data_IF_423342045239
#
_entry.id   IF_423342045239
#
_cell.length_a   1.000
_cell.length_b   1.000
_cell.length_c   1.000
_cell.angle_alpha   90.00
_cell.angle_beta   90.00
_cell.angle_gamma   90.00
#
_symmetry.space_group_name_H-M   'P 1'
#
loop_
_entity.id
_entity.type
_entity.pdbx_description
1 polymer ?
#
# COMPACT_ATOMS: atom_id res chain seq x y z
N UNK A 1 13.21 13.44 11.29
CA UNK A 1 12.93 13.78 12.55
C UNK A 1 11.56 12.83 13.22
N UNK A 2 11.55 12.59 14.07
CA UNK A 2 10.42 12.17 14.92
C UNK A 2 9.54 13.00 15.56
N UNK A 3 8.96 13.27 15.33
CA UNK A 3 7.93 14.50 15.56
C UNK A 3 8.20 14.75 17.14
N UNK A 4 8.14 14.02 17.71
CA UNK A 4 8.98 14.14 19.74
C UNK A 4 10.31 14.81 19.70
N UNK A 5 11.47 14.63 18.60
CA UNK A 5 12.85 15.13 19.00
C UNK A 5 12.57 16.98 18.27
N UNK A 6 12.00 17.02 17.15
CA UNK A 6 11.15 18.27 16.58
C UNK A 6 10.69 19.07 17.45
N UNK A 7 9.68 18.32 18.35
CA UNK A 7 9.24 19.37 19.09
C UNK A 7 10.21 19.44 20.30
N UNK A 8 11.06 18.81 21.01
CA UNK A 8 11.44 18.61 22.07
C UNK A 8 12.71 20.33 21.26
N UNK A 9 14.21 19.97 20.21
CA UNK A 9 14.26 20.87 19.73
C UNK A 9 14.02 22.55 19.25
N UNK A 10 12.55 22.62 18.87
CA UNK A 10 11.82 23.80 19.07
C UNK A 10 11.81 24.27 20.36
N UNK A 11 10.91 23.72 21.80
CA UNK A 11 10.85 23.34 22.82
C UNK A 11 12.32 24.12 23.34
N UNK A 12 13.18 22.97 23.22
CA UNK A 12 15.03 23.97 23.78
C UNK A 12 15.14 25.30 23.44
N UNK A 13 14.42 25.60 22.08
CA UNK A 13 14.98 26.73 21.43
C UNK A 13 13.97 28.49 22.33
N UNK A 14 12.76 27.58 22.73
CA UNK A 14 11.79 28.59 23.13
C UNK A 14 12.69 28.43 24.66
N UNK A 15 12.64 27.63 25.65
CA UNK A 15 13.39 27.86 26.61
C UNK A 15 14.83 28.60 26.57
N UNK A 16 15.49 28.43 25.92
CA UNK A 16 16.86 29.53 25.63
C UNK A 16 16.59 31.00 25.38
N UNK A 17 15.00 31.11 24.78
CA UNK A 17 14.87 32.56 24.06
C UNK A 17 13.76 33.09 25.53
N UNK A 18 13.31 31.83 26.37
CA UNK A 18 12.37 32.59 27.46
C UNK A 18 13.43 32.68 28.80
N UNK A 19 14.54 32.83 28.45
CA UNK A 19 15.94 32.57 29.76
C UNK A 19 15.77 31.48 30.77
N UNK A 20 15.22 30.27 30.45
CA UNK A 20 14.65 29.02 31.38
C UNK A 20 15.94 28.32 31.19
N UNK A 21 16.72 28.42 30.27
CA UNK A 21 18.25 27.60 30.24
C UNK A 21 19.17 28.21 30.13
N UNK A 22 20.30 28.47 30.30
CA UNK A 22 21.64 29.03 29.97
C UNK A 22 22.21 28.62 28.58
N UNK A 23 22.98 29.66 27.74
CA UNK A 23 23.68 28.69 26.27
C UNK A 23 24.39 27.51 26.22
N UNK A 24 25.08 27.46 27.66
CA UNK A 24 25.72 26.27 27.42
C UNK A 24 24.80 25.24 27.77
N UNK A 25 23.83 25.00 28.37
CA UNK A 25 22.87 24.03 28.53
C UNK A 25 22.30 23.92 27.49
N UNK A 26 22.15 24.78 26.34
CA UNK A 26 21.48 24.40 25.34
C UNK A 26 22.14 24.00 24.29
N UNK A 27 23.22 24.27 24.29
CA UNK A 27 24.39 23.50 23.23
C UNK A 27 24.33 22.28 23.34
N UNK A 28 24.48 22.14 25.15
CA UNK A 28 24.43 20.38 25.44
C UNK A 28 23.77 19.59 25.50
N UNK A 29 22.37 19.90 25.55
CA UNK A 29 20.92 19.52 24.89
C UNK A 29 20.86 19.42 22.95
N UNK A 30 21.03 20.68 22.57
CA UNK A 30 21.36 20.47 21.15
C UNK A 30 21.84 19.39 20.54
N UNK A 31 23.06 19.17 21.09
CA UNK A 31 23.90 18.68 20.56
C UNK A 31 23.45 17.05 21.11
N UNK A 32 23.30 16.89 21.88
CA UNK A 32 22.47 15.19 22.81
C UNK A 32 21.16 15.03 21.49
N UNK A 33 20.12 16.02 21.17
CA UNK A 33 19.08 15.87 20.51
C UNK A 33 19.26 15.91 19.34
N UNK A 34 20.52 16.25 18.57
CA UNK A 34 20.94 16.28 17.21
C UNK A 34 21.39 15.08 16.61
N UNK A 35 20.19 14.01 16.75
CA UNK A 35 20.22 12.61 16.17
C UNK A 35 20.03 12.81 14.49
N UNK A 36 20.78 12.12 13.95
CA UNK A 36 21.38 12.14 12.34
C UNK A 36 19.64 12.47 11.59
N UNK A 37 19.88 13.60 10.82
CA UNK A 37 18.10 14.11 10.88
C UNK A 37 17.33 13.23 9.35
N UNK A 38 17.83 12.10 9.23
CA UNK A 38 17.37 11.29 8.29
C UNK A 38 16.80 10.27 8.61
N UNK A 39 15.41 10.21 9.02
CA UNK A 39 14.63 8.99 9.56
C UNK A 39 14.72 7.76 8.44
N UNK A 40 15.79 6.95 8.81
CA UNK A 40 15.85 5.95 7.52
C UNK A 40 14.84 4.22 7.76
N UNK A 41 13.96 4.95 8.61
CA UNK A 41 12.82 3.80 8.92
C UNK A 41 11.94 3.72 7.51
N UNK A 42 11.32 4.95 6.96
CA UNK A 42 10.92 4.69 5.56
C UNK A 42 11.90 4.47 4.49
N UNK A 43 12.83 4.49 4.54
CA UNK A 43 13.50 4.32 3.35
C UNK A 43 14.22 2.55 3.23
N UNK A 44 14.09 2.26 4.60
CA UNK A 44 14.90 0.99 5.25
C UNK A 44 13.20 0.10 4.46
N UNK A 45 12.20 0.34 4.78
CA UNK A 45 10.84 -0.01 4.33
C UNK A 45 11.19 -0.50 2.61
N UNK A 46 11.07 1.12 2.46
CA UNK A 46 10.90 0.74 0.44
C UNK A 46 11.57 -0.52 0.10
N UNK A 47 13.21 0.02 0.35
CA UNK A 47 14.33 -0.71 0.11
C UNK A 47 13.88 -2.27 0.26
N UNK A 48 13.26 -2.61 1.73
CA UNK A 48 12.84 -3.98 1.88
C UNK A 48 11.40 -4.48 0.61
N UNK A 49 10.48 -3.59 0.94
CA UNK A 49 9.18 -4.02 0.07
C UNK A 49 9.72 -4.08 -1.50
N UNK A 50 10.76 -3.49 -2.25
CA UNK A 50 11.36 -3.56 -3.32
C UNK A 50 12.29 -4.82 -3.74
N UNK A 51 12.76 -5.34 -2.40
CA UNK A 51 13.33 -6.53 -2.09
C UNK A 51 12.51 -8.03 -2.65
N UNK A 52 11.85 -7.97 -1.54
CA UNK A 52 10.49 -9.08 -1.57
C UNK A 52 9.96 -9.02 -2.92
N UNK A 53 9.85 -7.82 -3.26
CA UNK A 53 9.46 -8.07 -5.11
C UNK A 53 10.57 -8.63 -6.53
N UNK A 54 11.34 -8.24 -5.92
CA UNK A 54 12.88 -8.38 -7.02
C UNK A 54 13.00 -9.89 -7.06
N UNK A 55 13.57 -10.15 -5.79
CA UNK A 55 13.59 -11.54 -5.33
C UNK A 55 12.91 -12.79 -5.50
N UNK A 56 11.61 -12.24 -5.24
CA UNK A 56 9.87 -12.98 -5.67
C UNK A 56 10.44 -13.61 -7.26
N UNK A 57 10.02 -12.33 -7.99
CA UNK A 57 10.39 -11.58 -9.78
C UNK A 57 11.37 -13.04 -10.35
N UNK A 58 12.43 -12.56 -9.24
CA UNK A 58 13.88 -13.12 -9.63
C UNK A 58 13.88 -14.03 -9.70
N UNK A 59 13.70 -15.42 -8.79
CA UNK A 59 13.43 -16.38 -8.80
C UNK A 59 12.64 -17.29 -9.25
N UNK A 60 11.07 -16.73 -9.29
CA UNK A 60 9.91 -17.08 -10.76
C UNK A 60 10.76 -17.22 -12.30
N UNK A 61 11.41 -16.20 -12.31
CA UNK A 61 12.33 -16.10 -13.68
C UNK A 61 13.40 -16.78 -14.01
N UNK A 62 14.15 -17.36 -13.01
CA UNK A 62 15.11 -18.06 -13.28
C UNK A 62 14.38 -19.31 -13.48
N UNK A 63 13.18 -19.75 -12.66
CA UNK A 63 12.75 -21.74 -12.46
C UNK A 63 11.87 -21.49 -13.93
N UNK A 64 11.68 -20.13 -14.55
CA UNK A 64 10.84 -20.27 -15.82
C UNK A 64 12.08 -20.38 -17.12
N UNK A 65 13.27 -20.22 -16.60
CA UNK A 65 14.34 -20.24 -18.02
C UNK A 65 14.56 -21.41 -18.45
N UNK A 66 14.95 -22.12 -17.34
CA UNK A 66 15.36 -23.19 -16.59
C UNK A 66 14.59 -24.36 -16.94
N UNK A 67 14.93 -25.25 -17.94
CA UNK A 67 14.05 -26.51 -17.95
C UNK A 67 14.25 -27.54 -16.77
N UNK A 68 13.52 -27.17 -15.71
CA UNK A 68 13.52 -28.21 -14.48
C UNK A 68 12.47 -29.13 -14.97
N UNK A 69 12.24 -30.30 -14.26
CA UNK A 69 11.29 -30.90 -13.59
C UNK A 69 10.40 -30.08 -12.43
N UNK A 70 9.00 -30.21 -12.92
CA UNK A 70 8.01 -29.71 -12.49
C UNK A 70 8.23 -30.59 -10.25
N UNK A 71 8.23 -31.84 -10.71
CA UNK A 71 8.97 -32.11 -9.08
C UNK A 71 10.00 -31.84 -8.36
N UNK A 72 10.72 -30.98 -9.19
CA UNK A 72 12.11 -30.18 -8.89
C UNK A 72 11.70 -28.76 -8.49
N UNK A 73 10.94 -28.24 -9.17
CA UNK A 73 10.32 -27.16 -8.90
C UNK A 73 9.62 -26.95 -7.84
N UNK A 74 8.91 -27.83 -7.39
CA UNK A 74 7.59 -27.73 -6.24
C UNK A 74 8.82 -28.65 -5.13
N UNK A 75 9.54 -28.81 -5.13
CA UNK A 75 10.69 -29.57 -4.03
C UNK A 75 11.25 -27.98 -3.41
N UNK A 76 11.67 -27.57 -4.63
CA UNK A 76 12.84 -25.99 -4.63
C UNK A 76 11.58 -24.83 -3.69
N UNK A 77 10.57 -24.81 -3.93
CA UNK A 77 9.60 -23.83 -3.74
C UNK A 77 9.59 -24.17 -2.09
N UNK A 78 9.09 -25.33 -1.84
CA UNK A 78 9.08 -26.13 -0.17
C UNK A 78 10.31 -25.78 0.54
N UNK A 79 11.12 -25.89 -0.09
CA UNK A 79 12.58 -25.88 0.59
C UNK A 79 12.96 -24.18 1.16
N UNK A 80 12.64 -23.20 0.15
CA UNK A 80 12.98 -22.19 0.22
C UNK A 80 11.62 -21.51 1.42
N UNK A 81 10.22 -21.77 1.26
CA UNK A 81 9.47 -22.01 2.15
C UNK A 81 9.74 -22.47 3.76
N UNK A 82 10.33 -23.56 3.79
CA UNK A 82 10.44 -24.06 5.10
C UNK A 82 11.77 -23.38 5.60
N UNK A 83 12.45 -23.08 4.64
CA UNK A 83 14.21 -22.18 5.00
C UNK A 83 13.88 -20.63 5.79
N UNK A 84 12.53 -19.87 5.51
CA UNK A 84 12.22 -18.55 5.33
C UNK A 84 11.95 -18.69 7.24
N UNK A 85 11.41 -19.81 7.28
CA UNK A 85 10.56 -19.91 9.36
C UNK A 85 11.53 -20.59 9.67
N UNK A 86 12.72 -21.21 9.50
CA UNK A 86 13.82 -21.72 10.48
C UNK A 86 14.78 -20.50 10.38
N UNK A 87 15.17 -19.64 9.55
CA UNK A 87 15.98 -18.77 9.50
C UNK A 87 15.41 -17.51 10.86
N UNK A 88 13.78 -17.20 10.31
CA UNK A 88 13.67 -16.30 11.28
C UNK A 88 13.71 -16.84 12.77
N UNK A 89 13.23 -18.15 13.19
CA UNK A 89 13.55 -19.11 14.53
C UNK A 89 15.07 -18.97 15.33
N UNK A 90 16.14 -18.98 14.05
CA UNK A 90 17.23 -18.53 14.80
C UNK A 90 17.90 -17.19 14.40
N UNK A 91 17.60 -16.69 14.24
CA UNK A 91 17.24 -15.04 14.34
C UNK A 91 16.72 -15.08 15.69
N UNK A 92 15.55 -15.32 16.30
CA UNK A 92 15.23 -14.74 17.59
C UNK A 92 15.89 -15.72 18.63
N UNK A 93 16.44 -17.25 18.24
CA UNK A 93 17.40 -17.37 19.29
C UNK A 93 18.40 -16.48 19.97
N UNK A 94 19.07 -15.98 18.65
CA UNK A 94 20.53 -15.51 18.38
C UNK A 94 20.65 -14.17 19.20
N UNK A 95 19.26 -13.59 19.35
CA UNK A 95 19.39 -12.37 19.81
C UNK A 95 19.90 -11.24 18.79
N UNK A 96 20.10 -11.68 17.59
CA UNK A 96 20.13 -10.59 16.19
C UNK A 96 18.78 -10.39 15.93
N UNK A 97 17.76 -10.12 16.52
CA UNK A 97 16.81 -10.26 15.89
C UNK A 97 16.17 -8.43 15.52
N UNK A 98 16.10 -8.75 13.58
CA UNK A 98 15.96 -7.65 12.93
C UNK A 98 14.30 -7.41 12.35
N UNK A 99 12.87 -6.72 13.30
CA UNK A 99 11.99 -6.59 13.20
C UNK A 99 11.42 -7.09 11.57
N UNK A 100 12.23 -5.88 10.82
CA UNK A 100 11.82 -5.63 9.16
C UNK A 100 12.44 -6.63 8.38
N UNK A 101 13.39 -7.38 8.74
CA UNK A 101 14.21 -8.50 8.25
C UNK A 101 13.86 -9.49 8.30
N UNK A 102 13.13 -9.94 9.41
CA UNK A 102 12.56 -11.31 9.71
C UNK A 102 10.79 -10.79 9.33
N UNK A 103 10.22 -9.89 9.23
CA UNK A 103 8.66 -9.77 8.69
C UNK A 103 9.28 -10.07 6.78
N UNK A 104 9.94 -9.42 6.18
CA UNK A 104 10.50 -9.68 4.74
C UNK A 104 10.46 -10.93 4.56
N UNK A 105 11.50 -11.51 5.38
CA UNK A 105 11.88 -13.27 5.42
C UNK A 105 10.83 -13.78 5.08
N UNK A 106 9.52 -13.98 6.05
CA UNK A 106 8.48 -14.88 6.57
C UNK A 106 7.61 -14.17 5.19
N UNK A 107 6.85 -12.94 4.70
CA UNK A 107 6.41 -12.76 3.22
C UNK A 107 6.86 -13.15 2.29
N UNK A 108 8.53 -13.12 1.95
CA UNK A 108 8.68 -13.88 0.89
C UNK A 108 8.39 -15.76 1.03
N UNK A 109 8.91 -15.66 1.63
CA UNK A 109 8.64 -17.06 2.26
C UNK A 109 6.90 -17.67 1.95
N UNK A 110 6.09 -17.30 2.42
CA UNK A 110 4.76 -16.92 2.57
C UNK A 110 4.90 -16.87 0.61
N UNK A 111 4.87 -16.02 -0.38
CA UNK A 111 5.09 -16.36 -1.63
C UNK A 111 5.25 -17.44 -2.20
N UNK A 112 6.49 -18.11 -1.68
CA UNK A 112 7.30 -19.31 -1.98
C UNK A 112 5.99 -20.51 -1.95
N UNK A 113 5.15 -20.65 -0.64
CA UNK A 113 4.03 -21.54 -0.19
C UNK A 113 2.96 -20.97 -1.58
N UNK A 114 2.80 -20.30 -1.90
CA UNK A 114 1.92 -20.19 -3.08
C UNK A 114 2.29 -20.35 -4.27
N UNK A 115 3.55 -20.25 -4.49
CA UNK A 115 4.31 -21.25 -5.74
C UNK A 115 4.00 -22.65 -5.74
N UNK A 116 4.63 -23.24 -4.58
CA UNK A 116 4.28 -24.53 -4.08
C UNK A 116 3.37 -24.63 -4.50
N UNK A 117 2.39 -23.84 -3.30
CA UNK A 117 0.74 -24.83 -3.92
C UNK A 117 0.03 -24.98 -5.35
N UNK A 118 0.45 -23.49 -5.97
CA UNK A 118 0.10 -23.36 -7.61
C UNK A 118 1.44 -25.07 -7.65
N UNK A 119 2.47 -25.54 -8.41
CA UNK A 119 2.99 -25.95 -8.87
C UNK A 119 2.88 -27.39 -8.20
N UNK A 120 2.44 -28.10 -7.24
CA UNK A 120 1.68 -29.33 -7.13
C UNK A 120 0.07 -29.70 -7.27
N UNK A 121 0.03 -28.87 -7.42
CA UNK A 121 -1.79 -28.67 -8.05
C UNK A 121 -1.53 -29.14 -9.84
N UNK A 122 -0.69 -28.39 -10.48
CA UNK A 122 -0.61 -28.82 -11.68
C UNK A 122 0.01 -29.72 -11.91
N UNK A 123 1.04 -30.73 -10.99
CA UNK A 123 1.09 -31.90 -11.15
C UNK A 123 0.26 -32.34 -10.95
N UNK A 124 -0.81 -32.72 -10.60
CA UNK A 124 -1.72 -33.84 -9.90
C UNK A 124 -2.82 -33.71 -11.15
N UNK A 125 -3.59 -32.13 -11.11
CA UNK A 125 -4.60 -32.27 -12.06
C UNK A 125 -4.25 -32.04 -13.80
N UNK A 126 -2.97 -32.31 -14.29
CA UNK A 126 -2.60 -31.75 -15.42
C UNK A 126 -3.01 -31.28 -16.06
N UNK A 127 -3.38 -29.97 -15.79
CA UNK A 127 -2.42 -28.52 -16.71
C UNK A 127 -4.92 -28.37 -16.31
N UNK A 128 -5.46 -28.93 -15.27
CA UNK A 128 -6.68 -28.74 -15.45
C UNK A 128 -7.25 -27.67 -13.91
N UNK A 129 -6.41 -27.08 -13.77
CA UNK A 129 -6.19 -26.49 -12.50
C UNK A 129 -7.20 -25.29 -12.26
N UNK A 130 -8.18 -25.13 -11.06
CA UNK A 130 -9.21 -24.01 -10.43
C UNK A 130 -7.98 -22.59 -10.26
N UNK A 131 -7.47 -22.19 -11.16
CA UNK A 131 -6.89 -20.68 -10.62
C UNK A 131 -7.25 -20.01 -9.36
N UNK A 132 -8.53 -19.99 -9.65
CA UNK A 132 -9.44 -19.12 -8.30
C UNK A 132 -9.29 -19.83 -7.19
N UNK A 133 -9.44 -21.22 -7.38
CA UNK A 133 -9.55 -21.79 -5.58
C UNK A 133 -8.19 -21.96 -5.30
N UNK A 134 -7.39 -22.33 -6.12
CA UNK A 134 -5.89 -22.20 -5.43
C UNK A 134 -5.76 -21.07 -5.15
N UNK A 135 -6.17 -19.80 -5.78
CA UNK A 135 -5.57 -18.76 -5.02
C UNK A 135 -6.54 -18.15 -4.21
N UNK A 136 -7.29 -18.80 -3.97
CA UNK A 136 -8.32 -18.51 -2.44
C UNK A 136 -7.31 -19.08 -1.38
N UNK A 137 -7.33 -20.33 -1.90
CA UNK A 137 -6.23 -21.37 -0.65
C UNK A 137 -5.39 -20.48 0.11
N UNK A 138 -4.43 -19.84 -1.08
CA UNK A 138 -3.56 -19.44 -0.59
C UNK A 138 -3.28 -18.12 0.34
N UNK A 139 -4.62 -17.31 0.16
CA UNK A 139 -4.84 -16.07 0.59
C UNK A 139 -5.25 -16.66 2.22
N UNK A 140 -6.35 -17.63 2.10
CA UNK A 140 -6.23 -18.18 3.86
C UNK A 140 -5.33 -18.65 4.38
N UNK A 141 -4.26 -19.41 3.61
CA UNK A 141 -3.37 -19.42 4.61
C UNK A 141 -1.94 -18.08 4.76
N UNK A 142 -2.08 -17.42 3.84
CA UNK A 142 -1.57 -16.32 4.65
C UNK A 142 -2.17 -15.19 5.56
N UNK A 143 -3.37 -15.62 5.71
CA UNK A 143 -3.93 -14.79 6.87
C UNK A 143 -3.34 -15.63 8.21
N UNK A 144 -3.50 -16.54 7.74
CA UNK A 144 -3.20 -17.66 9.16
C UNK A 144 -1.68 -17.51 9.82
N UNK A 145 -1.15 -17.43 8.33
CA UNK A 145 0.69 -17.21 8.93
C UNK A 145 0.51 -15.72 9.37
N UNK A 146 -0.03 -14.98 8.91
CA UNK A 146 -0.35 -13.40 9.45
C UNK A 146 -0.51 -13.06 10.85
N UNK A 147 -1.70 -14.06 11.01
CA UNK A 147 -1.63 -13.96 12.16
C UNK A 147 -1.47 -14.60 13.41
N UNK A 148 -0.90 -15.83 13.01
CA UNK A 148 0.14 -16.73 13.88
C UNK A 148 1.68 -15.92 14.28
N UNK A 149 2.31 -15.35 13.12
CA UNK A 149 3.35 -14.40 13.37
C UNK A 149 3.19 -13.23 13.45
N UNK A 150 2.34 -12.70 13.58
CA UNK A 150 2.10 -10.94 13.81
C UNK A 150 2.86 -10.31 12.55
N UNK A 151 2.87 -10.79 11.30
CA UNK A 151 3.12 -10.01 10.21
C UNK A 151 2.44 -9.06 9.66
N UNK A 152 3.26 -8.13 9.66
CA UNK A 152 2.21 -6.71 8.81
C UNK A 152 2.56 -6.95 7.03
N UNK A 153 3.60 -7.25 6.93
CA UNK A 153 3.94 -7.43 5.44
C UNK A 153 2.98 -8.50 4.62
N UNK A 154 2.95 -10.01 5.30
CA UNK A 154 2.00 -10.85 5.24
C UNK A 154 0.43 -10.58 5.09
N UNK A 155 0.13 -10.01 6.20
CA UNK A 155 -1.09 -9.40 6.28
C UNK A 155 -1.36 -8.61 5.75
N UNK A 156 -0.81 -7.81 4.58
CA UNK A 156 -1.07 -6.69 3.93
C UNK A 156 -1.41 -7.91 1.92
N UNK A 157 0.22 -8.58 2.17
CA UNK A 157 -0.27 -9.35 1.14
C UNK A 157 -1.21 -10.12 0.92
N UNK A 158 -2.09 -10.68 2.32
CA UNK A 158 -3.38 -11.55 1.91
C UNK A 158 -4.48 -10.18 1.67
N UNK A 159 -4.48 -9.09 2.44
CA UNK A 159 -5.46 -8.10 1.94
C UNK A 159 -5.71 -7.73 0.62
N UNK A 160 -4.47 -7.26 0.23
CA UNK A 160 -3.97 -7.38 -1.41
C UNK A 160 -4.70 -8.35 -1.90
N UNK A 161 -4.65 -9.78 -1.91
CA UNK A 161 -4.74 -10.84 -2.21
C UNK A 161 -6.37 -11.24 -2.28
N UNK A 162 -6.70 -10.75 -1.37
CA UNK A 162 -8.48 -11.19 -1.52
C UNK A 162 -9.43 -10.25 -1.79
N UNK A 163 -8.90 -9.03 -2.07
CA UNK A 163 -9.57 -7.75 -2.90
C UNK A 163 -9.68 -8.31 -4.03
N UNK A 164 -7.86 -8.42 -4.58
CA UNK A 164 -8.15 -8.94 -6.23
C UNK A 164 -8.44 -10.26 -6.59
N UNK A 165 -8.73 -11.34 -5.77
CA UNK A 165 -9.06 -12.25 -5.86
C UNK A 165 -10.65 -12.50 -6.20
N UNK A 166 -11.16 -11.50 -5.04
CA UNK A 166 -12.81 -11.82 -5.41
C UNK A 166 -13.25 -10.35 -6.67
N UNK A 167 -12.17 -9.68 -6.89
CA UNK A 167 -12.69 -8.82 -7.83
C UNK A 167 -12.19 -9.79 -9.51
N UNK A 168 -11.40 -10.43 -9.05
CA UNK A 168 -11.28 -11.26 -10.48
C UNK A 168 -11.92 -12.62 -10.66
N UNK A 169 -12.72 -13.09 -9.72
CA UNK A 169 -14.22 -14.32 -9.48
C UNK A 169 -14.94 -14.18 -10.61
N UNK A 170 -15.02 -13.79 -11.57
CA UNK A 170 -15.88 -13.98 -13.06
C UNK A 170 -15.05 -13.29 -14.16
N UNK A 171 -13.89 -13.03 -14.29
CA UNK A 171 -13.08 -13.36 -15.15
C UNK A 171 -13.31 -14.46 -16.26
N UNK A 172 -14.10 -14.60 -17.27
CA UNK A 172 -13.51 -16.12 -17.57
C UNK A 172 -12.28 -15.68 -18.40
N UNK A 173 -11.26 -16.02 -18.98
CA UNK A 173 -9.80 -16.14 -19.24
C UNK A 173 -9.58 -16.16 -20.59
N UNK A 174 -10.48 -15.10 -20.85
CA UNK A 174 -10.63 -14.45 -22.40
C UNK A 174 -9.05 -13.76 -22.71
N UNK A 175 -8.41 -13.83 -23.32
CA UNK A 175 -7.38 -13.22 -23.47
C UNK A 175 -7.24 -11.24 -23.37
N UNK A 176 -8.47 -10.87 -23.87
CA UNK A 176 -8.05 -9.39 -23.50
C UNK A 176 -9.13 -9.57 -22.22
N UNK A 177 -8.32 -8.41 -21.44
CA UNK A 177 -8.58 -8.31 -19.73
C UNK A 177 -9.63 -6.92 -20.16
N UNK A 178 -10.89 -7.73 -20.60
CA UNK A 178 -11.87 -6.66 -20.20
C UNK A 178 -12.87 -6.54 -18.75
N UNK A 179 -12.00 -4.93 -18.38
CA UNK A 179 -12.65 -4.57 -16.91
C UNK A 179 -13.80 -4.21 -17.05
N UNK A 180 -14.73 -5.37 -17.06
CA UNK A 180 -15.83 -5.04 -16.52
C UNK A 180 -16.24 -4.31 -15.63
N UNK A 181 -17.94 -3.48 -15.78
CA UNK A 181 -18.18 -2.88 -14.39
C UNK A 181 -18.51 -3.81 -13.66
N UNK A 182 -18.94 -4.98 -13.31
CA UNK A 182 -19.32 -6.06 -12.30
C UNK A 182 -18.28 -5.89 -11.73
N UNK A 183 -16.80 -6.30 -12.15
CA UNK A 183 -15.25 -6.57 -11.74
C UNK A 183 -15.17 -5.22 -10.75
N UNK A 184 -14.98 -4.40 -11.09
CA UNK A 184 -14.83 -2.63 -10.47
C UNK A 184 -15.78 -2.80 -9.16
N UNK A 185 -16.83 -3.49 -9.21
CA UNK A 185 -17.99 -3.00 -8.12
C UNK A 185 -17.33 -4.28 -7.18
N UNK A 186 -16.92 -5.42 -7.44
CA UNK A 186 -16.32 -6.57 -6.62
C UNK A 186 -15.19 -6.31 -6.10
N UNK A 187 -14.26 -5.46 -6.44
CA UNK A 187 -13.24 -4.60 -5.86
C UNK A 187 -13.53 -3.45 -5.21
N UNK A 188 -14.20 -2.51 -5.67
CA UNK A 188 -14.67 -1.24 -4.00
C UNK A 188 -15.46 -1.78 -3.16
N UNK A 189 -16.13 -3.17 -3.19
CA UNK A 189 -16.73 -3.61 -2.51
C UNK A 189 -16.14 -4.43 -1.49
N UNK A 190 -15.03 -4.89 -1.92
CA UNK A 190 -14.20 -5.60 -0.89
C UNK A 190 -13.30 -4.38 -0.25
N UNK A 191 -12.88 -3.23 -0.56
CA UNK A 191 -12.30 -2.65 -0.23
C UNK A 191 -12.80 -1.49 0.78
N UNK A 192 -14.11 -1.46 0.79
CA UNK A 192 -15.16 -0.73 1.26
C UNK A 192 -15.04 -1.82 2.76
N UNK A 193 -15.11 -3.41 2.48
CA UNK A 193 -15.47 -3.84 3.69
C UNK A 193 -14.11 -4.54 4.30
N UNK A 194 -13.04 -4.16 3.87
CA UNK A 194 -11.53 -3.78 4.54
C UNK A 194 -11.35 -2.63 5.46
N UNK A 195 -11.76 -1.23 4.63
CA UNK A 195 -11.49 -0.63 5.30
C UNK A 195 -12.29 -0.30 6.54
N UNK A 196 -13.81 -0.89 6.73
CA UNK A 196 -14.64 -1.01 7.74
C UNK A 196 -14.39 -1.77 8.92
N UNK A 197 -13.48 -2.79 7.93
CA UNK A 197 -12.85 -3.73 9.10
C UNK A 197 -11.77 -2.96 9.68
N UNK A 198 -11.04 -2.40 9.14
CA UNK A 198 -9.88 -1.33 9.91
C UNK A 198 -10.26 -0.69 10.90
N UNK A 199 -11.47 0.13 10.31
CA UNK A 199 -12.15 1.28 11.40
C UNK A 199 -12.75 0.95 12.39
N UNK A 200 -13.72 -0.36 12.43
CA UNK A 200 -14.70 -0.63 13.46
C UNK A 200 -13.61 -1.45 14.88
N UNK A 201 -12.39 -1.39 14.89
CA UNK A 201 -11.71 -2.13 15.95
C UNK A 201 -11.89 -3.19 16.39
N UNK A 202 -12.43 -3.93 15.26
CA UNK A 202 -12.83 -5.53 15.60
C UNK A 202 -11.14 -6.24 16.34
N UNK A 203 -9.82 -5.50 15.65
CA UNK A 203 -8.72 -6.00 15.79
C UNK A 203 -8.60 -5.72 17.63
N UNK A 204 -9.16 -4.55 18.32
CA UNK A 204 -9.30 -3.89 19.45
C UNK A 204 -9.73 -5.57 20.71
N UNK A 205 -10.58 -6.14 20.00
CA UNK A 205 -11.58 -6.80 20.53
C UNK A 205 -10.88 -8.16 20.56
N UNK A 206 -9.82 -8.42 20.15
CA UNK A 206 -8.88 -9.72 19.89
C UNK A 206 -7.82 -9.59 20.56
N UNK A 207 -7.29 -8.07 21.30
CA UNK A 207 -6.37 -8.18 22.24
C UNK A 207 -5.12 -7.06 21.73
N UNK A 208 -4.78 -6.71 22.16
CA UNK A 208 -3.75 -4.81 21.84
C UNK A 208 -2.89 -5.75 21.52
N UNK A 209 -2.28 -6.89 21.31
CA UNK A 209 -1.92 -7.31 20.56
C UNK A 209 -1.57 -7.02 19.03
N UNK A 210 -3.13 -7.06 18.90
CA UNK A 210 -3.16 -6.90 16.77
C UNK A 210 -4.08 -5.50 16.79
N UNK A 211 -4.03 -4.65 17.35
CA UNK A 211 -4.21 -3.18 17.50
C UNK A 211 -4.08 -2.25 16.50
N UNK A 212 -2.77 -2.50 15.99
CA UNK A 212 -2.11 -2.02 14.88
C UNK A 212 -2.31 -2.99 13.15
N UNK A 213 -2.62 -4.05 13.42
CA UNK A 213 -3.21 -4.72 12.27
C UNK A 213 -4.53 -3.86 11.64
N UNK A 214 -5.09 -3.75 12.52
CA UNK A 214 -6.65 -2.11 11.97
C UNK A 214 -5.90 -1.31 11.14
N UNK A 215 -4.72 -0.81 11.46
CA UNK A 215 -3.89 0.18 10.41
C UNK A 215 -3.32 -0.78 9.00
N UNK A 216 -3.35 -1.71 9.18
CA UNK A 216 -3.47 -2.38 7.63
C UNK A 216 -4.76 -2.57 6.93
N UNK A 217 -5.35 -3.40 7.48
CA UNK A 217 -7.10 -3.19 7.30
C UNK A 217 -7.74 -2.00 6.36
N UNK A 218 -7.45 -0.48 7.19
CA UNK A 218 -7.63 0.59 7.06
C UNK A 218 -7.22 1.31 5.76
N UNK A 219 -5.83 1.17 5.78
CA UNK A 219 -4.63 1.42 4.68
C UNK A 219 -4.95 0.76 3.61
N UNK A 220 -5.06 -0.63 3.18
CA UNK A 220 -5.00 -0.77 1.78
C UNK A 220 -6.57 -0.77 1.40
N UNK A 221 -7.35 -0.85 2.70
CA UNK A 221 -8.57 -0.52 1.69
C UNK A 221 -8.90 0.52 1.23
N UNK A 222 -8.63 1.39 1.76
CA UNK A 222 -8.42 3.29 1.02
C UNK A 222 -7.79 3.10 -0.04
N UNK A 223 -6.47 2.46 -0.04
CA UNK A 223 -5.87 2.94 -1.09
C UNK A 223 -6.37 1.98 -2.73
N UNK A 224 -6.91 0.94 -2.42
CA UNK A 224 -7.08 0.38 -3.42
C UNK A 224 -8.70 0.80 -3.56
N UNK A 225 -9.36 1.22 -2.73
CA UNK A 225 -10.81 1.92 -3.57
C UNK A 225 -10.62 2.94 -4.24
N UNK A 226 -9.52 4.11 -3.80
CA UNK A 226 -9.20 5.15 -4.27
C UNK A 226 -8.41 4.80 -5.56
N UNK A 227 -7.89 3.36 -5.81
CA UNK A 227 -6.64 3.06 -6.98
C UNK A 227 -7.52 2.84 -8.38
N UNK A 228 -8.73 2.29 -7.73
CA UNK A 228 -10.08 1.48 -8.59
C UNK A 228 -11.15 2.49 -9.13
N UNK A 229 -11.31 3.72 -8.19
CA UNK A 229 -11.87 4.58 -8.15
C UNK A 229 -11.45 5.46 -9.55
N UNK A 230 -9.77 5.87 -9.75
CA UNK A 230 -9.26 6.58 -10.50
C UNK A 230 -8.71 5.83 -11.56
N UNK A 231 -9.22 4.77 -11.86
CA UNK A 231 -8.77 3.89 -13.16
C UNK A 231 -9.97 4.23 -13.46
N UNK A 232 -11.31 3.71 -12.81
CA UNK A 232 -12.66 3.46 -13.64
C UNK A 232 -12.75 5.15 -14.15
N UNK A 233 -12.70 6.29 -13.34
CA UNK A 233 -12.11 7.84 -13.77
C UNK A 233 -11.90 7.95 -14.99
N UNK A 234 -10.59 7.11 -15.09
CA UNK A 234 -9.75 7.31 -16.36
C UNK A 234 -10.21 6.35 -17.70
N UNK A 235 -10.47 4.93 -17.39
CA UNK A 235 -10.80 3.87 -18.53
C UNK A 235 -12.44 3.96 -18.73
N UNK A 236 -12.63 4.24 -17.40
CA UNK A 236 -14.44 4.08 -17.91
C UNK A 236 -15.16 2.30 -18.12
N UNK A 237 -15.65 2.29 -18.70
CA UNK A 237 -16.35 0.88 -18.96
C UNK A 237 -15.80 0.34 -20.26
N UNK A 238 -14.69 0.63 -20.95
CA UNK A 238 -13.99 0.83 -22.45
C UNK A 238 -12.45 0.24 -21.94
N UNK A 239 -12.07 -0.57 -22.60
CA UNK A 239 -10.55 -1.15 -22.42
C UNK A 239 -9.53 -0.29 -23.55
N UNK A 240 -10.11 0.88 -23.32
CA UNK A 240 -8.85 2.43 -24.16
C UNK A 240 -8.58 2.87 -23.43
N UNK A 241 -7.68 3.76 -23.29
CA UNK A 241 -7.60 4.97 -22.62
C UNK A 241 -8.43 6.28 -23.06
N UNK A 242 -9.20 6.40 -22.48
CA UNK A 242 -10.28 7.31 -23.12
C UNK A 242 -9.70 9.24 -22.68
N UNK A 243 -8.25 8.96 -22.02
CA UNK A 243 -7.81 10.55 -22.10
C UNK A 243 -8.04 11.72 -23.32
N UNK A 244 -8.29 10.78 -24.67
CA UNK A 244 -7.78 10.99 -25.57
C UNK A 244 -9.03 11.48 -26.59
N UNK A 245 -10.41 11.02 -26.16
CA UNK A 245 -11.34 10.92 -26.77
C UNK A 245 -12.54 11.20 -26.16
N UNK A 246 -13.58 11.47 -27.37
CA UNK A 246 -14.54 12.35 -26.94
C UNK A 246 -15.30 12.11 -25.38
N UNK A 247 -15.52 13.48 -24.85
CA UNK A 247 -16.05 13.38 -23.20
C UNK A 247 -17.21 12.52 -23.09
N UNK A 248 -17.41 11.66 -22.41
CA UNK A 248 -18.70 10.48 -21.68
C UNK A 248 -19.61 11.19 -20.84
N UNK A 249 -20.12 11.39 -20.70
CA UNK A 249 -21.17 11.40 -19.31
C UNK A 249 -21.01 10.31 -17.76
N UNK A 250 -20.73 9.16 -18.79
CA UNK A 250 -19.73 8.23 -17.83
C UNK A 250 -18.56 8.45 -17.27
N UNK A 251 -17.67 8.78 -17.91
CA UNK A 251 -16.19 9.37 -16.87
C UNK A 251 -16.54 10.17 -16.12
N UNK A 252 -17.51 11.27 -16.07
CA UNK A 252 -17.80 12.47 -15.11
C UNK A 252 -18.33 11.81 -13.89
N UNK A 253 -19.37 10.65 -14.05
CA UNK A 253 -19.84 10.38 -13.33
C UNK A 253 -18.64 9.19 -11.87
N UNK A 254 -18.21 8.48 -12.66
CA UNK A 254 -16.89 7.88 -11.91
C UNK A 254 -16.12 8.79 -11.71
N UNK A 255 -15.83 10.20 -12.13
CA UNK A 255 -14.83 11.10 -11.55
C UNK A 255 -15.66 11.82 -10.17
N UNK A 256 -17.01 12.27 -10.17
CA UNK A 256 -17.47 12.47 -9.04
C UNK A 256 -17.78 11.31 -7.65
N UNK A 257 -18.02 10.43 -7.94
CA UNK A 257 -17.76 8.80 -7.53
C UNK A 257 -16.45 8.75 -6.34
N UNK A 258 -15.41 9.14 -7.42
CA UNK A 258 -14.30 9.15 -6.87
C UNK A 258 -14.28 10.44 -6.04
N UNK A 259 -14.28 11.54 -5.98
CA UNK A 259 -14.22 13.17 -5.44
C UNK A 259 -15.50 12.62 -4.35
N UNK A 260 -16.55 12.06 -4.20
CA UNK A 260 -17.28 12.19 -3.09
C UNK A 260 -17.27 10.93 -2.45
N UNK A 261 -16.58 9.82 -2.72
CA UNK A 261 -15.36 9.02 -2.11
C UNK A 261 -14.82 9.46 -1.12
N UNK A 262 -13.35 10.10 -1.32
CA UNK A 262 -12.33 11.07 -0.84
C UNK A 262 -12.81 12.34 -0.04
N UNK A 263 -14.24 12.77 -0.43
CA UNK A 263 -14.99 13.53 0.81
C UNK A 263 -15.51 12.60 1.90
N UNK A 264 -16.05 12.06 1.31
CA UNK A 264 -16.79 10.33 2.98
C UNK A 264 -15.55 10.00 3.85
N UNK A 265 -14.40 9.55 2.85
CA UNK A 265 -13.00 9.15 3.62
C UNK A 265 -12.52 10.00 4.59
N UNK A 266 -11.76 11.26 3.93
CA UNK A 266 -11.54 13.06 4.54
C UNK A 266 -12.91 13.19 5.88
N UNK A 267 -14.20 13.03 5.66
CA UNK A 267 -14.96 13.29 7.21
C UNK A 267 -14.46 12.41 8.40
N UNK A 268 -14.61 11.32 7.81
CA UNK A 268 -14.74 9.92 8.52
C UNK A 268 -13.37 10.34 9.17
N UNK A 269 -12.08 9.92 8.45
CA UNK A 269 -10.53 10.51 8.92
C UNK A 269 -10.49 11.52 9.75
N UNK A 270 -11.05 12.70 9.84
CA UNK A 270 -11.25 13.33 10.74
C UNK A 270 -12.07 13.39 12.24
N UNK A 271 -13.02 12.78 11.68
CA UNK A 271 -13.75 12.84 13.12
C UNK A 271 -13.37 11.26 13.83
N UNK A 272 -12.90 10.78 13.20
CA UNK A 272 -11.77 9.39 14.11
C UNK A 272 -10.53 9.77 14.28
N UNK A 273 -10.51 10.99 14.04
CA UNK A 273 -8.52 11.76 14.11
C UNK A 273 -7.91 10.97 14.49
N UNK A 274 -7.75 10.10 12.76
CA UNK A 274 -7.23 8.90 12.14
C UNK A 274 -6.02 9.82 11.06
N UNK A 275 -4.90 10.33 11.30
CA UNK A 275 -3.97 11.41 10.39
C UNK A 275 -3.72 10.46 9.46
N UNK A 276 -3.19 9.61 9.13
CA UNK A 276 -3.33 8.64 7.97
C UNK A 276 -4.15 8.52 7.03
N UNK A 277 -5.75 8.16 7.37
CA UNK A 277 -6.41 8.66 6.74
C UNK A 277 -7.16 9.92 5.90
N UNK A 278 -6.50 10.96 6.73
CA UNK A 278 -6.94 12.01 6.34
C UNK A 278 -6.09 12.77 5.08
N UNK A 279 -4.44 12.13 5.77
CA UNK A 279 -3.62 12.63 4.33
C UNK A 279 -3.67 11.54 3.09
N UNK A 280 -4.38 10.72 2.90
CA UNK A 280 -4.71 9.72 2.04
C UNK A 280 -5.55 10.54 1.37
N UNK A 281 -6.72 10.71 2.37
CA UNK A 281 -8.08 11.56 1.30
C UNK A 281 -7.25 12.42 0.51
N UNK A 282 -6.56 13.12 1.08
CA UNK A 282 -6.18 15.14 0.71
C UNK A 282 -5.26 14.39 -0.51
N UNK A 283 -4.95 13.06 -0.72
CA UNK A 283 -3.11 13.17 -1.81
C UNK A 283 -4.38 12.55 -2.86
N UNK A 284 -5.50 11.83 -2.79
CA UNK A 284 -6.90 11.11 -4.07
C UNK A 284 -7.61 12.70 -4.53
N UNK A 285 -7.86 13.34 -3.61
CA UNK A 285 -8.43 14.66 -3.70
C UNK A 285 -7.85 15.30 -5.08
N UNK A 286 -6.33 16.00 -4.56
CA UNK A 286 -5.40 16.53 -5.30
C UNK A 286 -5.35 15.87 -6.31
N UNK A 287 -5.09 14.44 -6.48
CA UNK A 287 -5.03 13.49 -7.47
C UNK A 287 -5.67 13.60 -8.81
N UNK A 288 -7.34 13.55 -8.31
CA UNK A 288 -8.37 13.48 -9.03
C UNK A 288 -8.41 14.65 -9.75
N UNK A 289 -8.52 15.71 -9.21
CA UNK A 289 -8.53 17.40 -9.78
C UNK A 289 -7.42 17.44 -10.81
N UNK A 290 -5.69 16.86 -10.10
CA UNK A 290 -5.21 16.62 -11.62
C UNK A 290 -5.70 15.86 -12.67
N UNK A 291 -5.66 14.20 -12.70
CA UNK A 291 -6.26 13.82 -13.50
C UNK A 291 -7.66 14.96 -14.07
N UNK A 292 -8.38 15.14 -13.86
CA UNK A 292 -9.50 16.29 -14.70
C UNK A 292 -8.75 17.42 -15.47
N UNK A 293 -7.56 17.95 -14.49
CA UNK A 293 -7.25 19.22 -15.21
C UNK A 293 -6.32 18.38 -16.69
N UNK A 294 -5.56 17.23 -16.78
CA UNK A 294 -5.38 16.97 -17.37
C UNK A 294 -6.34 16.77 -18.66
N UNK A 295 -7.22 15.78 -18.75
CA UNK A 295 -8.48 15.51 -19.17
C UNK A 295 -9.14 16.55 -19.57
N UNK A 296 -9.60 17.85 -19.26
CA UNK A 296 -9.71 18.62 -19.96
C UNK A 296 -9.09 19.66 -20.85
N UNK A 297 -7.83 20.29 -20.15
CA UNK A 297 -6.84 21.26 -20.52
C UNK A 297 -6.38 20.23 -21.58
N UNK A 298 -5.24 19.03 -21.48
CA UNK A 298 -4.13 18.59 -22.25
C UNK A 298 -3.85 19.28 -23.82
N UNK A 299 -5.60 18.57 -24.55
CA UNK A 299 -5.79 18.66 -25.71
C UNK A 299 -6.20 20.05 -26.37
N UNK A 300 -6.98 20.90 -25.69
CA UNK A 300 -7.63 22.27 -25.81
C UNK A 300 -6.93 23.49 -25.42
N UNK A 301 -5.70 23.21 -25.09
CA UNK A 301 -4.47 24.59 -24.59
C UNK A 301 -3.25 23.97 -25.82
N UNK A 302 -2.49 25.16 -25.83
CA UNK A 302 -1.18 25.31 -25.96
C UNK A 302 -0.31 24.34 -24.66
N UNK A 303 0.59 23.44 -25.09
CA UNK A 303 1.10 23.14 -24.08
C UNK A 303 2.16 23.69 -22.84
N UNK A 304 2.81 25.02 -23.38
CA UNK A 304 3.54 25.79 -22.68
C UNK A 304 2.69 26.33 -21.84
N UNK A 305 1.50 27.19 -22.14
CA UNK A 305 0.39 27.48 -21.21
C UNK A 305 0.05 26.45 -19.95
N UNK A 306 -0.36 25.29 -20.45
CA UNK A 306 -0.77 24.41 -19.69
C UNK A 306 0.69 24.25 -18.41
N UNK A 307 1.50 23.70 -18.78
CA UNK A 307 2.74 23.69 -17.86
C UNK A 307 2.62 24.58 -17.12
N UNK A 308 2.76 26.53 -17.57
CA UNK A 308 2.64 27.38 -16.80
C UNK A 308 1.55 27.41 -15.21
N UNK A 309 0.47 27.18 -16.01
CA UNK A 309 -0.60 27.22 -15.00
C UNK A 309 -0.39 25.95 -14.19
N UNK A 310 0.15 25.04 -14.26
CA UNK A 310 -0.16 23.86 -13.46
C UNK A 310 1.25 24.42 -12.69
N UNK A 311 2.31 24.91 -13.25
CA UNK A 311 3.22 25.25 -12.10
C UNK A 311 2.72 26.00 -10.93
N UNK A 312 2.17 27.60 -11.26
CA UNK A 312 1.78 28.62 -10.82
C UNK A 312 0.86 27.93 -9.65
N UNK A 313 -0.30 27.11 -9.69
CA UNK A 313 -0.85 26.21 -9.14
C UNK A 313 0.10 25.54 -7.72
N UNK A 314 0.55 24.61 -8.45
CA UNK A 314 1.22 23.60 -7.86
C UNK A 314 2.58 24.76 -6.16
N UNK A 315 2.96 25.80 -7.09
CA UNK A 315 4.22 26.93 -5.97
C UNK A 315 3.01 27.49 -5.37
N UNK A 316 1.45 28.21 -5.34
CA UNK A 316 0.70 28.71 -4.90
C UNK A 316 0.30 27.76 -3.48
N UNK A 317 0.06 26.63 -4.05
CA UNK A 317 -0.12 25.27 -2.86
C UNK A 317 1.07 24.78 -2.25
N UNK A 318 1.81 25.17 -2.50
CA UNK A 318 2.72 24.62 -1.73
C UNK A 318 2.90 26.04 -0.43
N UNK A 319 2.63 27.37 -1.12
CA UNK A 319 3.31 28.15 -0.27
C UNK A 319 2.35 28.23 1.14
N UNK A 320 0.89 27.92 0.52
CA UNK A 320 -0.35 28.30 1.38
C UNK A 320 -0.44 27.05 2.46
N UNK A 321 0.47 25.65 2.09
CA UNK A 321 0.34 24.93 3.34
C UNK A 321 1.85 25.34 3.90
N UNK A 322 2.64 25.89 3.23
CA UNK A 322 3.98 26.42 3.92
C UNK A 322 3.51 27.54 5.63
N UNK A 323 2.75 28.08 4.79
CA UNK A 323 2.27 29.69 6.04
C UNK A 323 1.26 28.75 6.66
N UNK A 324 0.36 28.35 6.61
CA UNK A 324 -0.45 27.03 7.42
C UNK A 324 -0.05 26.17 8.54
N UNK A 325 1.68 25.88 8.26
CA UNK A 325 2.35 24.76 8.78
C UNK A 325 2.96 26.38 9.54
N UNK A 326 3.61 27.19 9.23
CA UNK A 326 4.34 28.48 9.64
C UNK A 326 3.35 29.19 11.44
N UNK A 327 2.63 29.54 10.87
CA UNK A 327 1.11 29.60 12.03
C UNK A 327 1.14 28.61 13.44
N UNK A 328 1.50 27.10 13.04
CA UNK A 328 1.01 26.38 13.76
C UNK A 328 2.45 25.91 14.78
#
# INVERSE_FOLDING_TARGET
MGSKNRFLLKELKKWNKDNLITDEQFEILYKKYQDDYIDWQPIIKAIMITGIIMVSIGFIAFISFYIFSLYFIAFLFALLFVSGFIIDEIFKRKDIYLPKTSSAIIAISSIFLSAFIFTVSYIITHNKDNFILLSLISIILFFIIAYIKRNYAVLSIAVIGLITWYGFEGFDIIPEITFNINNYIRFIITSILMFLIGITNINKKLGDRYYNFSIIYYTVGILYLNIILAVMSILGNSNEVMIFKPKTMELLIYSILFFVSDIITFIIGYKLKISSIVRYSIFFIILNMYIRYFEYFYLEMNAWIFFIILGIFTILIGVIIERIIKYK
#
